data_IF_408307579395
#
_entry.id   IF_408307579395
#
_cell.length_a   1.000
_cell.length_b   1.000
_cell.length_c   1.000
_cell.angle_alpha   90.00
_cell.angle_beta   90.00
_cell.angle_gamma   90.00
#
_symmetry.space_group_name_H-M   'P 1'
#
loop_
_entity.id
_entity.type
_entity.pdbx_description
1 polymer ?
#
# COMPACT_ATOMS: atom_id res chain seq x y z
N UNK A 1 25.15 6.55 4.48
CA UNK A 1 23.98 7.08 5.27
C UNK A 1 23.32 5.95 6.05
N UNK A 2 23.17 6.42 7.27
CA UNK A 2 22.54 5.05 8.35
C UNK A 2 20.99 5.63 8.50
N UNK A 3 20.03 4.36 7.85
CA UNK A 3 18.60 4.46 8.01
C UNK A 3 18.20 4.26 9.41
N UNK A 4 17.46 4.91 10.12
CA UNK A 4 16.49 4.46 11.42
C UNK A 4 15.42 4.42 11.49
N UNK A 5 14.90 4.48 10.07
CA UNK A 5 13.10 3.82 10.00
C UNK A 5 12.63 3.32 8.53
N UNK A 6 11.96 2.31 8.93
CA UNK A 6 11.78 1.96 8.01
C UNK A 6 9.89 2.06 7.60
N UNK A 7 9.74 3.12 6.11
CA UNK A 7 8.22 3.28 6.31
C UNK A 7 7.68 2.24 5.00
N UNK A 8 6.59 1.84 4.94
CA UNK A 8 5.92 0.76 4.31
C UNK A 8 4.62 1.19 3.61
N UNK A 9 4.27 1.20 2.14
CA UNK A 9 3.12 0.38 1.55
C UNK A 9 2.42 -0.39 2.76
N UNK A 10 1.17 -0.30 2.13
CA UNK A 10 0.14 -1.35 2.52
C UNK A 10 -0.26 -2.82 1.12
N UNK A 11 -1.29 -2.03 0.54
CA UNK A 11 -1.87 -3.21 -0.19
C UNK A 11 -0.27 -3.36 -1.23
N UNK A 12 -0.13 -4.65 -1.57
CA UNK A 12 0.97 -4.56 -2.95
C UNK A 12 2.25 -4.53 -2.31
N UNK A 13 2.37 -4.28 -0.57
CA UNK A 13 3.60 -4.37 -0.51
C UNK A 13 3.56 -5.09 0.96
N UNK A 14 3.33 -5.07 1.83
CA UNK A 14 2.89 -5.49 2.90
C UNK A 14 1.99 -6.77 3.04
N UNK A 15 1.00 -6.43 2.65
CA UNK A 15 -0.17 -7.57 2.22
C UNK A 15 -0.87 -8.06 0.99
N UNK A 16 -0.92 -8.94 0.49
CA UNK A 16 -1.49 -9.19 -0.50
C UNK A 16 -3.09 -9.24 -1.06
N UNK A 17 -3.33 -8.07 -0.79
CA UNK A 17 -5.06 -7.98 -1.02
C UNK A 17 -5.87 -8.15 -2.64
N UNK A 18 -4.86 -8.12 -3.43
CA UNK A 18 -5.46 -7.85 -4.65
C UNK A 18 -6.93 -8.86 -5.13
N UNK A 19 -6.82 -9.92 -4.55
CA UNK A 19 -8.06 -10.86 -4.81
C UNK A 19 -9.00 -10.30 -4.20
N UNK A 20 -9.23 -9.86 -2.94
CA UNK A 20 -10.41 -9.63 -2.20
C UNK A 20 -10.89 -8.27 -3.25
N UNK A 21 -10.18 -7.31 -3.35
CA UNK A 21 -10.78 -5.92 -3.91
C UNK A 21 -11.16 -6.49 -4.92
N UNK A 22 -10.71 -7.25 -6.17
CA UNK A 22 -10.78 -7.53 -7.20
C UNK A 22 -12.29 -8.45 -7.10
N UNK A 23 -12.24 -9.39 -6.13
CA UNK A 23 -13.75 -9.84 -6.03
C UNK A 23 -15.03 -9.18 -5.61
N UNK A 24 -14.38 -8.85 -4.76
CA UNK A 24 -15.20 -7.58 -4.16
C UNK A 24 -15.69 -6.55 -5.51
N UNK A 25 -14.82 -6.04 -6.20
CA UNK A 25 -15.08 -5.23 -7.47
C UNK A 25 -16.29 -5.79 -8.42
N UNK A 26 -15.50 -7.14 -8.60
CA UNK A 26 -16.56 -8.05 -9.77
C UNK A 26 -17.83 -8.46 -9.11
N UNK A 27 -18.02 -8.60 -7.78
CA UNK A 27 -19.36 -8.53 -7.11
C UNK A 27 -20.31 -7.85 -7.54
N UNK A 28 -19.53 -6.24 -7.63
CA UNK A 28 -20.51 -4.89 -7.92
C UNK A 28 -21.10 -5.16 -8.87
N UNK A 29 -19.70 -5.19 -10.39
CA UNK A 29 -19.98 -4.62 -11.45
C UNK A 29 -21.08 -6.45 -11.88
N UNK A 30 -21.01 -6.97 -11.59
CA UNK A 30 -22.12 -8.38 -12.11
C UNK A 30 -23.26 -7.98 -11.41
N UNK A 31 -23.55 -7.55 -10.09
CA UNK A 31 -25.07 -6.88 -9.66
C UNK A 31 -25.40 -5.84 -9.94
N UNK A 32 -24.41 -5.33 -11.27
CA UNK A 32 -24.69 -3.79 -12.10
C UNK A 32 -25.36 -4.36 -13.32
N UNK A 33 -25.22 -5.50 -13.99
CA UNK A 33 -25.33 -6.08 -15.34
C UNK A 33 -24.26 -5.77 -16.05
N UNK A 34 -23.00 -5.39 -15.59
CA UNK A 34 -21.47 -4.56 -16.68
C UNK A 34 -20.89 -5.95 -16.13
N UNK A 35 -19.51 -5.69 -17.39
CA UNK A 35 -18.61 -6.72 -17.54
C UNK A 35 -17.69 -6.80 -16.26
N UNK A 36 -17.20 -7.71 -15.66
CA UNK A 36 -15.85 -8.22 -14.52
C UNK A 36 -14.85 -7.92 -15.71
N UNK A 37 -13.63 -7.73 -14.90
CA UNK A 37 -12.32 -7.65 -14.75
C UNK A 37 -11.47 -8.67 -14.45
N UNK A 38 -10.04 -8.85 -14.87
CA UNK A 38 -9.36 -9.99 -14.62
C UNK A 38 -8.65 -9.95 -13.09
N UNK A 39 -7.66 -10.38 -12.24
CA UNK A 39 -7.10 -10.00 -11.37
C UNK A 39 -5.90 -9.56 -11.82
N UNK A 40 -5.46 -9.34 -12.71
CA UNK A 40 -4.15 -9.07 -13.49
C UNK A 40 -4.28 -7.22 -13.73
N UNK A 41 -5.95 -6.99 -14.48
CA UNK A 41 -6.33 -6.00 -14.66
C UNK A 41 -6.04 -5.12 -13.35
N UNK A 42 -6.71 -5.84 -12.03
CA UNK A 42 -6.89 -5.24 -10.94
C UNK A 42 -5.53 -4.56 -10.64
N UNK A 43 -4.60 -5.23 -11.17
CA UNK A 43 -3.41 -4.75 -10.34
C UNK A 43 -3.28 -3.08 -10.48
N UNK A 44 -3.32 -2.43 -12.13
CA UNK A 44 -3.57 -1.41 -12.47
C UNK A 44 -4.21 -0.78 -11.80
N UNK A 45 -5.46 -1.12 -11.18
CA UNK A 45 -6.60 -0.06 -11.02
C UNK A 45 -6.47 0.26 -9.73
N UNK A 46 -6.16 -0.54 -8.77
CA UNK A 46 -5.72 -0.27 -6.73
C UNK A 46 -4.33 0.65 -7.17
N UNK A 47 -4.36 1.26 -5.35
CA UNK A 47 -3.08 1.85 -5.34
C UNK A 47 -3.36 3.37 -4.90
N UNK A 48 -4.65 4.04 -5.82
CA UNK A 48 -4.94 5.47 -5.34
C UNK A 48 -6.18 5.42 -4.38
N UNK A 49 -6.86 4.40 -3.98
CA UNK A 49 -7.51 4.31 -2.93
C UNK A 49 -9.21 3.95 -3.58
N UNK A 50 -9.93 3.49 -2.74
CA UNK A 50 -11.40 2.73 -3.41
C UNK A 50 -11.89 3.22 -4.14
N UNK A 51 -11.95 4.84 -4.33
CA UNK A 51 -12.87 5.40 -4.81
C UNK A 51 -12.66 5.32 -6.60
N UNK A 52 -11.02 5.76 -6.81
CA UNK A 52 -10.38 5.43 -7.97
C UNK A 52 -10.44 4.18 -8.64
N UNK A 53 -10.35 3.28 -7.76
CA UNK A 53 -10.40 1.62 -8.02
C UNK A 53 -11.91 1.26 -9.14
N UNK A 54 -12.86 2.14 -8.39
CA UNK A 54 -14.35 2.34 -8.51
C UNK A 54 -14.30 2.57 -9.95
N UNK A 55 -14.08 3.79 -10.55
CA UNK A 55 -13.95 4.52 -11.06
C UNK A 55 -13.05 3.68 -12.06
N UNK A 56 -11.74 3.13 -12.11
CA UNK A 56 -11.48 2.49 -13.28
C UNK A 56 -12.12 1.45 -13.68
N UNK A 57 -12.74 0.15 -12.71
CA UNK A 57 -13.23 -0.59 -12.88
C UNK A 57 -14.68 -0.68 -13.77
N UNK A 58 -15.38 0.50 -13.89
CA UNK A 58 -17.03 0.56 -14.49
C UNK A 58 -16.35 1.20 -16.00
N UNK A 59 -17.61 0.57 -16.92
CA UNK A 59 -17.37 1.11 -18.12
C UNK A 59 -17.31 2.31 -18.01
N UNK A 60 -16.74 3.29 -19.25
CA UNK A 60 -16.41 4.67 -19.54
C UNK A 60 -17.78 5.27 -19.86
N UNK A 61 -18.55 4.59 -20.01
CA UNK A 61 -19.97 5.25 -20.12
C UNK A 61 -21.39 5.27 -19.50
N UNK A 62 -20.52 4.49 -18.06
CA UNK A 62 -21.13 4.12 -17.13
C UNK A 62 -20.43 4.86 -15.62
N UNK A 63 -19.82 6.07 -16.16
CA UNK A 63 -19.62 6.90 -14.50
C UNK A 63 -20.43 7.45 -13.98
N UNK A 64 -22.03 7.54 -14.46
CA UNK A 64 -22.85 8.21 -13.31
C UNK A 64 -23.36 6.67 -12.04
N UNK A 65 -22.78 5.51 -12.34
CA UNK A 65 -22.80 4.75 -11.60
C UNK A 65 -21.91 4.89 -10.24
N UNK A 66 -21.15 5.85 -10.31
CA UNK A 66 -19.67 5.66 -9.82
C UNK A 66 -20.31 5.53 -7.63
N UNK A 67 -20.98 6.50 -7.97
CA UNK A 67 -21.93 6.68 -5.86
C UNK A 67 -22.38 5.49 -5.80
N UNK A 68 -23.28 4.82 -6.46
CA UNK A 68 -23.82 3.63 -6.03
C UNK A 68 -22.48 2.68 -5.82
N UNK A 69 -22.06 2.46 -6.82
CA UNK A 69 -21.00 1.29 -7.20
C UNK A 69 -19.77 1.40 -5.80
N UNK A 70 -19.60 2.77 -5.15
CA UNK A 70 -18.89 2.88 -4.80
C UNK A 70 -19.61 2.25 -3.30
N UNK A 71 -20.45 2.82 -2.95
CA UNK A 71 -21.33 2.39 -1.47
C UNK A 71 -21.33 0.95 -1.27
N UNK A 72 -22.06 0.31 -2.47
CA UNK A 72 -22.09 -1.36 -2.68
C UNK A 72 -21.09 -2.10 -2.36
N UNK A 73 -19.89 -1.74 -3.19
CA UNK A 73 -18.79 -2.07 -2.75
C UNK A 73 -18.03 -1.83 -1.10
N UNK A 74 -18.06 -0.94 -0.47
CA UNK A 74 -17.83 -0.93 1.04
C UNK A 74 -18.31 -1.44 1.45
N UNK A 75 -19.93 -1.85 1.63
CA UNK A 75 -20.12 -2.41 2.16
C UNK A 75 -20.00 -4.75 1.63
N UNK A 76 -19.89 -4.25 0.77
CA UNK A 76 -19.51 -6.31 0.47
C UNK A 76 -18.02 -6.20 1.17
N UNK A 77 -17.15 -5.13 0.52
CA UNK A 77 -15.34 -5.55 0.94
C UNK A 77 -15.36 -5.48 2.52
N UNK A 78 -16.21 -4.88 3.58
CA UNK A 78 -16.81 -4.93 4.65
C UNK A 78 -16.52 -6.24 5.58
N UNK A 79 -17.14 -7.24 4.77
CA UNK A 79 -17.49 -8.42 5.34
C UNK A 79 -16.73 -8.95 4.58
N UNK A 80 -15.76 -8.87 3.18
CA UNK A 80 -15.06 -10.01 2.33
C UNK A 80 -13.36 -9.72 2.37
N UNK A 81 -12.90 -8.62 3.18
CA UNK A 81 -11.42 -7.81 2.57
C UNK A 81 -10.44 -8.79 3.49
N UNK A 82 -10.83 -9.76 4.18
CA UNK A 82 -9.82 -10.85 4.82
C UNK A 82 -10.39 -12.34 4.28
N UNK A 83 -11.02 -12.66 3.38
CA UNK A 83 -10.94 -13.89 3.10
C UNK A 83 -10.02 -14.67 2.35
N UNK A 84 -9.03 -13.80 1.12
CA UNK A 84 -7.95 -14.53 0.56
C UNK A 84 -6.67 -13.14 1.03
N UNK A 85 -6.89 -11.93 1.91
CA UNK A 85 -5.88 -11.49 1.91
C UNK A 85 -4.97 -11.84 3.15
N UNK A 86 -3.29 -12.02 2.58
CA UNK A 86 -2.44 -12.42 3.63
C UNK A 86 -1.33 -11.29 3.25
N UNK A 87 -0.26 -11.86 4.73
CA UNK A 87 1.06 -10.96 4.36
C UNK A 87 2.01 -11.94 3.48
N UNK A 88 2.52 -11.18 2.88
CA UNK A 88 3.47 -11.71 1.39
C UNK A 88 4.76 -12.58 2.31
N UNK A 89 5.04 -13.36 1.24
CA UNK A 89 5.80 -14.61 2.52
C UNK A 89 7.38 -13.85 2.91
N UNK A 90 7.27 -13.72 3.74
CA UNK A 90 8.87 -13.30 4.58
C UNK A 90 9.02 -12.08 4.52
N UNK A 91 7.61 -11.45 4.89
CA UNK A 91 7.18 -10.25 5.88
C UNK A 91 7.31 -10.49 7.20
N UNK A 92 6.56 -11.10 7.84
CA UNK A 92 7.17 -11.43 9.04
C UNK A 92 7.96 -11.35 9.72
N UNK A 93 8.79 -12.27 8.84
CA UNK A 93 10.67 -12.33 9.39
C UNK A 93 11.11 -11.10 9.13
N UNK A 94 11.24 -10.42 7.96
CA UNK A 94 11.28 -9.07 7.61
C UNK A 94 10.99 -7.68 8.81
N UNK A 95 9.81 -8.23 9.16
CA UNK A 95 9.50 -7.03 10.42
C UNK A 95 10.02 -7.14 11.64
N UNK A 96 10.60 -8.40 12.06
CA UNK A 96 10.80 -9.25 13.40
C UNK A 96 12.42 -9.01 13.51
N UNK A 97 13.29 -9.05 12.34
CA UNK A 97 14.77 -8.72 12.00
C UNK A 97 15.00 -7.31 11.86
N UNK A 98 13.90 -6.46 11.31
CA UNK A 98 14.13 -5.35 11.20
C UNK A 98 13.86 -4.45 13.25
N UNK A 99 13.05 -5.06 13.53
CA UNK A 99 12.86 -4.67 15.03
C UNK A 99 13.98 -4.82 16.32
N UNK A 100 14.43 -5.81 16.02
CA UNK A 100 15.47 -6.25 16.72
C UNK A 100 16.76 -5.78 16.28
N UNK A 101 16.97 -5.10 15.03
CA UNK A 101 18.05 -4.17 14.87
C UNK A 101 17.62 -3.06 15.43
N UNK A 102 16.87 -2.40 15.95
CA UNK A 102 16.16 -1.26 16.59
C UNK A 102 15.48 -0.41 15.46
N UNK A 103 15.36 -0.73 13.84
CA UNK A 103 14.93 0.31 13.24
C UNK A 103 13.35 0.78 13.50
N UNK A 104 12.65 1.82 13.87
CA UNK A 104 11.68 2.22 14.23
C UNK A 104 10.45 1.62 12.53
N UNK A 105 9.40 1.79 12.80
CA UNK A 105 8.40 0.95 11.43
C UNK A 105 7.32 1.75 11.77
N UNK A 106 6.69 2.11 10.27
CA UNK A 106 5.15 3.03 9.92
C UNK A 106 5.38 2.44 8.56
N UNK A 107 3.40 2.54 8.74
CA UNK A 107 2.81 2.36 7.28
C UNK A 107 2.02 3.47 6.99
N UNK A 108 2.39 3.73 5.85
CA UNK A 108 1.32 5.14 4.96
C UNK A 108 0.90 4.41 3.53
N UNK A 109 -0.62 4.89 3.49
CA UNK A 109 -1.34 3.89 2.56
C UNK A 109 -2.52 5.09 2.17
N UNK A 110 -3.13 4.72 1.13
CA UNK A 110 -4.07 5.25 0.21
C UNK A 110 -5.07 4.66 0.93
N UNK A 111 -5.36 3.78 1.39
CA UNK A 111 -6.57 2.91 2.25
C UNK A 111 -7.19 3.69 3.38
N UNK A 112 -8.20 3.76 3.71
CA UNK A 112 -9.06 4.32 4.67
C UNK A 112 -8.28 4.36 6.19
N UNK A 113 -7.62 5.45 6.83
CA UNK A 113 -6.97 5.37 7.99
C UNK A 113 -7.95 4.33 9.40
N UNK A 114 -9.20 4.36 9.18
CA UNK A 114 -9.99 3.27 9.97
C UNK A 114 -10.02 1.97 9.82
N UNK A 115 -9.32 1.49 8.28
CA UNK A 115 -9.55 0.19 7.94
C UNK A 115 -8.08 -0.22 8.14
N UNK A 116 -6.82 0.64 7.80
CA UNK A 116 -5.62 0.14 7.53
C UNK A 116 -5.13 0.19 9.27
N UNK A 117 -5.85 0.64 10.63
CA UNK A 117 -5.81 0.57 11.60
C UNK A 117 -6.49 -1.04 12.93
N UNK A 118 -7.05 -1.60 12.01
CA UNK A 118 -7.53 -2.57 11.91
C UNK A 118 -7.07 -3.67 11.18
N UNK A 119 -6.69 -3.85 10.11
CA UNK A 119 -6.00 -4.67 8.79
C UNK A 119 -4.57 -4.99 9.45
N UNK A 120 -3.64 -4.07 9.67
CA UNK A 120 -2.42 -3.97 9.96
C UNK A 120 -2.16 -4.68 11.33
N UNK A 121 -2.65 -4.67 12.50
CA UNK A 121 -2.75 -5.35 13.60
C UNK A 121 -3.12 -6.59 13.42
N UNK A 122 -4.12 -7.02 12.53
CA UNK A 122 -4.81 -8.22 12.33
C UNK A 122 -3.80 -9.01 11.71
N UNK A 123 -3.30 -8.66 10.41
CA UNK A 123 -2.49 -9.59 9.76
C UNK A 123 -1.29 -9.39 10.14
N UNK A 124 -0.35 -8.22 10.43
CA UNK A 124 0.86 -8.25 11.38
C UNK A 124 1.01 -8.84 12.43
N UNK A 125 0.52 -8.50 13.28
CA UNK A 125 0.49 -8.34 15.04
C UNK A 125 0.28 -7.04 15.71
N UNK A 126 -0.14 -7.02 16.55
CA UNK A 126 -0.52 -6.02 17.75
C UNK A 126 0.98 -5.22 17.95
N UNK A 127 1.29 -4.04 17.88
CA UNK A 127 2.41 -3.53 18.06
C UNK A 127 3.79 -3.77 17.71
N UNK A 128 3.92 -4.32 15.88
CA UNK A 128 4.94 -4.79 14.93
C UNK A 128 5.23 -3.02 14.79
N UNK A 129 4.41 -2.20 14.48
CA UNK A 129 4.34 -1.19 14.31
C UNK A 129 4.16 0.24 14.85
N UNK A 130 5.60 0.90 14.96
CA UNK A 130 5.78 2.43 16.01
C UNK A 130 4.58 3.68 15.64
N UNK A 131 3.98 3.24 14.21
CA UNK A 131 2.64 3.80 13.75
C UNK A 131 2.24 3.52 12.45
N UNK A 132 0.78 3.79 12.22
CA UNK A 132 -0.05 3.61 11.49
C UNK A 132 -0.81 4.88 10.63
N UNK A 133 -0.92 5.13 9.69
CA UNK A 133 -1.34 6.20 8.81
C UNK A 133 -1.63 5.18 7.50
N UNK A 134 -3.33 5.95 7.61
CA UNK A 134 -4.00 5.49 6.51
C UNK A 134 -4.59 6.89 6.08
N UNK A 135 -5.28 6.69 4.74
CA UNK A 135 -6.23 8.21 4.62
C UNK A 135 -7.21 8.51 4.95
N UNK A 136 -7.14 10.06 5.50
CA UNK A 136 -8.69 10.05 6.03
C UNK A 136 -8.68 12.03 5.32
N UNK A 137 -9.73 12.72 6.08
CA UNK A 137 -9.78 14.06 5.66
C UNK A 137 -9.33 14.95 6.23
N UNK A 138 -7.54 14.85 7.00
CA UNK A 138 -6.51 15.43 7.13
C UNK A 138 -5.56 15.19 6.04
N UNK A 139 -5.31 14.09 5.40
CA UNK A 139 -4.36 14.01 4.56
C UNK A 139 -4.49 14.05 3.07
N UNK A 140 -3.33 14.41 2.34
CA UNK A 140 -4.14 14.06 1.26
C UNK A 140 -3.59 12.73 0.72
N UNK A 141 -4.19 11.93 -0.31
CA UNK A 141 -3.51 10.73 -1.02
C UNK A 141 -2.02 10.86 -1.33
N UNK A 142 -1.72 9.89 -1.23
CA UNK A 142 0.16 9.74 -1.90
C UNK A 142 -0.51 9.54 -3.47
N UNK A 143 0.39 10.69 -4.31
CA UNK A 143 1.39 11.28 -4.25
C UNK A 143 1.74 12.12 -3.25
N UNK A 144 0.85 12.75 -2.76
CA UNK A 144 1.35 13.86 -1.75
C UNK A 144 2.06 13.58 -0.43
N UNK A 145 3.55 14.23 -0.22
CA UNK A 145 4.06 13.73 1.01
C UNK A 145 3.55 13.65 2.18
N UNK A 146 2.39 14.57 2.64
CA UNK A 146 1.80 14.84 4.04
C UNK A 146 2.17 13.61 4.88
N UNK A 147 1.70 13.13 4.29
CA UNK A 147 1.15 11.70 5.19
C UNK A 147 2.47 10.59 5.30
N UNK A 148 3.27 10.23 4.66
CA UNK A 148 4.68 9.88 4.83
C UNK A 148 5.37 10.80 5.52
N UNK A 149 5.27 12.27 5.74
CA UNK A 149 5.95 13.34 6.69
C UNK A 149 5.85 12.89 7.74
N UNK A 150 4.02 13.07 7.85
CA UNK A 150 3.44 12.93 9.19
C UNK A 150 3.49 11.45 10.12
N UNK A 151 3.94 10.46 8.90
CA UNK A 151 4.53 9.27 9.81
C UNK A 151 6.10 9.23 10.31
N UNK A 152 7.12 9.75 9.61
CA UNK A 152 8.37 10.32 9.88
C UNK A 152 8.41 11.32 11.06
N UNK A 153 7.67 12.05 11.38
CA UNK A 153 7.78 12.85 12.74
C UNK A 153 7.21 12.04 13.47
N UNK A 154 6.35 10.98 13.56
CA UNK A 154 5.49 10.54 14.74
C UNK A 154 6.89 9.34 15.04
N UNK A 155 7.38 8.83 13.71
CA UNK A 155 8.56 8.44 14.64
C UNK A 155 9.92 8.97 14.83
N UNK A 156 10.28 10.21 14.80
CA UNK A 156 11.10 11.03 15.49
C UNK A 156 12.50 11.04 14.49
N UNK A 157 12.32 10.60 13.98
CA UNK A 157 13.19 10.67 12.26
C UNK A 157 13.30 11.66 11.18
N UNK A 158 14.44 11.99 10.42
CA UNK A 158 14.26 13.08 9.22
C UNK A 158 14.31 12.34 8.54
N UNK A 159 13.87 13.02 7.07
CA UNK A 159 13.52 12.22 5.75
C UNK A 159 14.30 11.47 5.58
N UNK A 160 15.98 11.74 5.48
CA UNK A 160 16.96 11.08 4.98
C UNK A 160 17.85 10.12 5.67
N UNK A 161 16.63 9.71 6.81
CA UNK A 161 16.81 8.38 7.64
C UNK A 161 16.09 7.19 7.61
N UNK A 162 15.00 7.88 6.67
CA UNK A 162 13.84 6.98 5.65
C UNK A 162 14.19 5.74 4.52
N UNK A 163 13.90 4.66 4.65
CA UNK A 163 13.60 3.55 3.41
C UNK A 163 12.28 3.54 3.53
N UNK A 164 11.56 3.89 2.48
CA UNK A 164 10.25 3.72 2.08
C UNK A 164 10.31 2.49 1.38
N UNK A 165 9.34 1.58 1.56
CA UNK A 165 9.35 0.27 0.76
C UNK A 165 7.80 0.51 -0.05
N UNK A 166 7.74 0.40 -0.97
CA UNK A 166 6.50 0.25 -1.62
C UNK A 166 6.31 -0.35 -2.97
N UNK A 167 5.41 -1.11 -3.72
CA UNK A 167 4.93 -1.30 -5.10
C UNK A 167 4.89 -1.05 -5.97
N UNK A 168 4.85 0.65 -5.94
CA UNK A 168 3.80 1.08 -7.26
C UNK A 168 4.83 2.61 -7.48
N UNK A 169 4.57 3.04 -8.57
CA UNK A 169 4.76 4.49 -9.06
C UNK A 169 4.84 5.81 -8.17
N UNK A 170 3.40 5.48 -7.48
CA UNK A 170 2.85 6.17 -6.40
C UNK A 170 3.63 6.61 -5.75
N UNK A 171 4.39 5.41 -4.97
CA UNK A 171 5.15 5.09 -3.70
C UNK A 171 6.47 5.66 -3.86
N UNK A 172 7.26 5.41 -4.67
CA UNK A 172 8.29 5.60 -5.67
C UNK A 172 8.46 7.31 -5.85
N UNK A 173 7.19 8.01 -5.31
CA UNK A 173 6.77 9.62 -6.12
C UNK A 173 6.55 9.97 -4.68
N UNK A 174 5.97 9.34 -3.60
CA UNK A 174 5.56 9.71 -2.76
C UNK A 174 7.11 9.87 -1.26
N UNK A 175 7.75 8.82 -1.58
CA UNK A 175 9.31 8.45 -1.10
C UNK A 175 10.05 9.89 -1.59
N UNK A 176 10.15 10.30 -2.59
CA UNK A 176 11.08 10.99 -3.56
C UNK A 176 10.29 13.12 -3.23
N UNK A 177 9.28 13.20 -2.82
CA UNK A 177 8.40 14.18 -2.77
C UNK A 177 8.75 14.39 -0.96
N UNK A 178 8.72 13.23 -0.44
CA UNK A 178 8.79 13.47 1.14
C UNK A 178 10.46 13.61 1.71
N UNK A 179 11.42 13.72 0.72
CA UNK A 179 12.61 13.56 0.72
C UNK A 179 13.37 12.03 1.11
N UNK A 180 12.91 11.00 1.41
CA UNK A 180 12.65 9.81 1.65
C UNK A 180 13.74 9.16 0.75
N UNK A 181 14.35 7.60 0.79
CA UNK A 181 15.15 6.90 0.41
C UNK A 181 14.11 5.74 -0.47
N UNK A 182 13.50 5.83 -1.96
CA UNK A 182 12.41 4.76 -2.11
C UNK A 182 13.28 3.78 -2.30
N UNK A 183 12.70 2.42 -2.21
CA UNK A 183 13.24 1.51 -2.35
C UNK A 183 11.90 0.95 -3.18
N UNK A 184 11.74 0.21 -4.32
CA UNK A 184 10.93 -0.58 -5.11
C UNK A 184 10.47 -2.05 -4.85
N UNK A 185 9.10 -2.90 -4.09
CA UNK A 185 9.42 -4.29 -4.65
C UNK A 185 8.73 -4.86 -5.95
N UNK A 186 9.07 -6.27 -5.93
CA UNK A 186 9.05 -6.34 -7.22
C UNK A 186 8.11 -7.81 -6.81
N UNK A 187 7.65 -7.93 -5.71
CA UNK A 187 6.56 -8.89 -5.84
C UNK A 187 4.94 -8.40 -4.83
N UNK A 188 4.95 -6.94 -5.54
CA UNK A 188 3.80 -6.63 -5.32
C UNK A 188 2.77 -6.64 -7.06
N UNK A 189 2.73 -5.40 -7.27
CA UNK A 189 1.25 -5.07 -8.31
C UNK A 189 1.87 -4.26 -9.35
N UNK A 190 3.15 -3.83 -9.72
CA UNK A 190 3.70 -3.28 -10.64
C UNK A 190 5.05 -3.43 -11.04
N UNK A 191 5.43 -3.14 -11.99
CA UNK A 191 6.79 -3.48 -12.87
C UNK A 191 7.94 -2.85 -12.22
N UNK A 192 9.39 -3.53 -12.51
CA UNK A 192 10.60 -3.24 -12.04
C UNK A 192 10.85 -1.97 -12.92
N UNK A 193 10.47 -1.43 -14.24
CA UNK A 193 10.51 -0.46 -15.47
C UNK A 193 9.62 0.73 -14.87
N UNK A 194 8.31 0.65 -14.14
CA UNK A 194 7.17 1.80 -13.66
C UNK A 194 8.02 2.22 -12.10
N UNK A 195 8.63 1.31 -11.45
CA UNK A 195 9.63 1.68 -10.04
C UNK A 195 10.29 2.76 -10.67
N UNK A 196 11.35 2.07 -11.16
CA UNK A 196 12.61 3.06 -11.67
C UNK A 196 12.70 4.72 -12.66
N UNK A 197 11.28 4.02 -13.17
CA UNK A 197 10.65 5.95 -14.10
C UNK A 197 10.28 6.66 -12.85
N UNK A 198 9.67 6.31 -11.90
CA UNK A 198 9.18 6.99 -10.82
C UNK A 198 10.34 7.03 -9.73
N UNK A 199 11.48 6.71 -9.93
CA UNK A 199 12.71 7.44 -8.99
C UNK A 199 12.96 6.59 -8.03
N UNK A 200 12.70 4.86 -8.33
CA UNK A 200 13.05 3.78 -7.34
C UNK A 200 14.61 4.22 -7.01
N UNK A 201 15.52 4.30 -6.05
CA UNK A 201 17.17 3.68 -5.83
C UNK A 201 17.27 2.65 -5.86
N UNK A 202 16.24 1.68 -4.96
CA UNK A 202 16.68 0.39 -4.72
C UNK A 202 15.47 -0.35 -5.29
N UNK A 203 15.84 -1.72 -5.62
CA UNK A 203 14.83 -2.81 -6.12
C UNK A 203 15.14 -3.68 -5.26
N UNK A 204 13.82 -4.48 -4.55
CA UNK A 204 13.91 -5.63 -3.73
C UNK A 204 13.36 -6.94 -4.24
N UNK A 205 13.46 -7.60 -4.65
CA UNK A 205 13.16 -8.48 -5.27
C UNK A 205 12.19 -9.83 -4.48
N UNK A 206 13.04 -9.76 -3.10
CA UNK A 206 11.98 -10.46 -1.93
C UNK A 206 12.23 -9.65 -0.30
N UNK A 207 11.38 -9.56 0.53
CA UNK A 207 11.78 -8.99 1.41
C UNK A 207 12.96 -9.15 2.19
N UNK A 208 13.73 -10.33 2.13
CA UNK A 208 15.26 -10.16 3.01
C UNK A 208 15.98 -9.56 1.97
N UNK A 209 15.76 -8.99 1.27
CA UNK A 209 16.53 -7.72 0.11
C UNK A 209 16.86 -6.83 0.83
N UNK A 210 15.44 -6.47 1.35
CA UNK A 210 15.28 -5.11 2.45
C UNK A 210 16.76 -4.70 3.39
N UNK A 211 16.81 -6.01 4.23
CA UNK A 211 17.47 -6.24 5.15
C UNK A 211 19.61 -6.10 4.93
N UNK A 212 19.89 -6.31 3.24
CA UNK A 212 20.47 -5.95 2.74
C UNK A 212 21.21 -5.08 2.52
N UNK A 213 19.93 -4.15 1.68
CA UNK A 213 20.06 -2.49 1.18
C UNK A 213 20.49 -1.67 2.82
N UNK A 214 19.67 -2.56 4.20
CA UNK A 214 20.03 -1.36 5.31
C UNK A 214 21.31 -1.61 5.95
N UNK A 215 22.08 -2.67 5.25
CA UNK A 215 23.51 -2.78 5.63
C UNK A 215 24.47 -2.28 4.60
N UNK A 216 24.37 -1.31 3.97
CA UNK A 216 25.25 -0.57 2.50
C UNK A 216 25.03 0.72 3.09
#
# INVERSE_FOLDING_TARGET
MSYKALIFDLDGTLLNTIDDLGDSANHILCKLGFPTHTIDEYKYFVGNGIPKLIERCLPPDKQEYKEQALSMFMEYYAQHSEDKTAAYDGIPELLSSAREKGYKLGVITNKAHNIAQQVVPHFLGDGVFDYIRGLDEKIKAKPCPDGALDVAAKLGVQPSEVLYIGDSGVDMQTAVNAGFTPCGVLWGFRTEKELLDNGAKHIAHKPSDILEILQK
#
